data_IF_081472749954
#
_entry.id   IF_081472749954
#
_cell.length_a   1.000
_cell.length_b   1.000
_cell.length_c   1.000
_cell.angle_alpha   90.00
_cell.angle_beta   90.00
_cell.angle_gamma   90.00
#
_symmetry.space_group_name_H-M   'P 1'
#
loop_
_entity.id
_entity.type
_entity.pdbx_description
1 polymer ?
#
# COMPACT_ATOMS: atom_id res chain seq x y z
N UNK A 1 14.59 -12.60 12.37
CA UNK A 1 13.77 -11.46 12.83
C UNK A 1 13.39 -10.62 11.89
N UNK A 2 12.14 -10.71 12.01
CA UNK A 2 10.77 -9.86 11.27
C UNK A 2 11.11 -8.68 10.83
N UNK A 3 11.36 -8.21 9.52
CA UNK A 3 11.57 -6.79 8.86
C UNK A 3 10.94 -5.74 9.94
N UNK A 4 11.00 -4.49 9.94
CA UNK A 4 10.03 -3.45 10.78
C UNK A 4 9.57 -3.10 9.20
N UNK A 5 7.66 -3.62 9.44
CA UNK A 5 7.04 -3.10 8.47
C UNK A 5 6.10 -1.63 9.17
N UNK A 6 6.35 -0.77 8.27
CA UNK A 6 5.49 0.66 8.68
C UNK A 6 4.19 0.38 7.93
N UNK A 7 3.43 0.81 8.89
CA UNK A 7 2.14 0.71 8.93
C UNK A 7 1.40 2.20 8.84
N UNK A 8 0.67 2.46 7.93
CA UNK A 8 0.25 4.83 7.48
C UNK A 8 -1.68 4.29 7.32
N UNK A 9 -2.49 4.81 8.17
CA UNK A 9 -3.43 5.07 8.07
C UNK A 9 -3.67 6.62 6.99
N UNK A 10 -4.17 6.31 6.27
CA UNK A 10 -4.29 7.81 5.20
C UNK A 10 -5.65 7.95 5.59
N UNK A 11 -6.70 7.79 5.99
CA UNK A 11 -7.95 8.16 5.79
C UNK A 11 -8.24 8.99 6.67
N UNK A 12 -7.33 9.62 7.15
CA UNK A 12 -7.68 10.66 8.52
C UNK A 12 -7.11 12.05 7.36
N UNK A 13 -6.84 11.72 6.19
CA UNK A 13 -6.12 13.03 5.32
C UNK A 13 -7.21 13.18 4.33
N UNK A 14 -7.12 14.71 3.21
CA UNK A 14 -7.82 14.70 2.62
C UNK A 14 -7.01 14.16 1.16
N UNK A 15 -8.24 13.69 -0.13
CA UNK A 15 -8.07 12.54 -0.90
C UNK A 15 -6.75 13.21 -1.43
N UNK A 16 -6.95 14.80 -1.89
CA UNK A 16 -5.50 15.04 -2.64
C UNK A 16 -4.31 14.65 -1.73
N UNK A 17 -4.18 14.94 -0.42
CA UNK A 17 -3.03 14.65 0.42
C UNK A 17 -2.42 13.05 0.17
N UNK A 18 -3.34 12.26 0.60
CA UNK A 18 -3.53 10.99 0.55
C UNK A 18 -2.65 10.59 -1.27
N UNK A 19 -3.30 11.17 -2.30
CA UNK A 19 -2.67 10.76 -3.52
C UNK A 19 -1.03 11.33 -3.25
N UNK A 20 -0.84 12.50 -2.97
CA UNK A 20 0.95 13.01 -2.90
C UNK A 20 1.88 12.25 -1.83
N UNK A 21 1.10 12.30 -0.80
CA UNK A 21 1.74 11.25 0.53
C UNK A 21 1.81 9.67 -0.22
N UNK A 22 1.28 8.81 -1.12
CA UNK A 22 1.39 7.73 -1.76
C UNK A 22 2.37 7.79 -2.65
N UNK A 23 2.73 8.72 -3.39
CA UNK A 23 3.61 9.27 -4.33
C UNK A 23 5.10 9.09 -3.46
N UNK A 24 4.92 10.08 -2.84
CA UNK A 24 6.07 10.36 -2.00
C UNK A 24 6.79 9.07 -0.92
N UNK A 25 5.90 8.20 -0.30
CA UNK A 25 6.06 7.08 -0.23
C UNK A 25 6.66 5.65 -0.60
N UNK A 26 6.13 6.05 -2.06
CA UNK A 26 6.26 4.90 -2.86
C UNK A 26 8.00 5.22 -3.85
N UNK A 27 8.55 6.35 -4.03
CA UNK A 27 9.50 7.12 -4.14
C UNK A 27 10.68 7.27 -3.42
N UNK A 28 10.36 6.72 -1.70
CA UNK A 28 11.33 7.02 -0.63
C UNK A 28 11.35 5.30 -0.07
N UNK A 29 10.57 4.23 -0.51
CA UNK A 29 10.44 3.19 0.14
C UNK A 29 11.59 2.62 0.49
N UNK A 30 11.82 2.50 1.58
CA UNK A 30 13.26 1.11 2.00
C UNK A 30 12.90 -0.06 2.62
N UNK A 31 11.50 -0.16 3.29
CA UNK A 31 11.23 -1.03 4.03
C UNK A 31 9.85 -1.57 2.99
N UNK A 32 9.09 -2.69 4.13
CA UNK A 32 8.18 -3.04 3.82
C UNK A 32 6.88 -1.85 4.60
N UNK A 33 6.13 -1.69 3.76
CA UNK A 33 5.21 -0.41 4.03
C UNK A 33 3.61 -0.39 3.83
N UNK A 34 2.97 -0.59 4.88
CA UNK A 34 1.37 -1.38 4.48
C UNK A 34 0.37 0.34 4.73
N UNK A 35 -0.15 0.76 3.35
CA UNK A 35 -0.92 2.17 3.54
C UNK A 35 -2.39 1.52 3.73
N UNK A 36 -3.03 2.33 4.72
CA UNK A 36 -4.90 1.94 4.52
C UNK A 36 -5.23 3.71 4.08
N UNK A 37 -5.83 2.93 2.84
CA UNK A 37 -6.83 4.39 2.09
C UNK A 37 -8.22 3.84 1.98
N UNK A 38 -8.87 4.79 1.64
CA UNK A 38 -10.45 4.90 0.88
C UNK A 38 -10.52 5.30 -0.80
N UNK A 39 -9.17 5.61 -0.88
CA UNK A 39 -9.41 6.48 -2.43
C UNK A 39 -8.68 5.23 -2.94
N UNK A 40 -9.97 5.36 -4.10
CA UNK A 40 -10.07 4.23 -5.45
C UNK A 40 -9.02 4.59 -6.23
N UNK A 41 -8.85 5.78 -6.68
CA UNK A 41 -7.86 6.21 -7.31
C UNK A 41 -6.22 5.68 -7.33
N UNK A 42 -5.96 5.48 -5.91
CA UNK A 42 -4.88 4.81 -5.38
C UNK A 42 -4.48 3.71 -6.16
N UNK A 43 -5.53 2.68 -6.61
CA UNK A 43 -5.73 1.08 -6.98
C UNK A 43 -5.27 1.11 -8.29
N UNK A 44 -5.16 2.44 -9.29
CA UNK A 44 -4.56 2.36 -10.85
C UNK A 44 -2.87 2.99 -10.40
N UNK A 45 -3.33 4.32 -9.77
CA UNK A 45 -1.52 5.18 -9.64
C UNK A 45 -0.84 3.85 -8.90
N UNK A 46 -0.53 3.68 -8.18
CA UNK A 46 0.07 2.12 -7.37
C UNK A 46 0.58 1.52 -8.43
N UNK A 47 -0.25 0.98 -9.13
CA UNK A 47 0.90 -0.41 -9.92
C UNK A 47 1.23 0.47 -11.15
N UNK A 48 0.99 1.48 -11.70
CA UNK A 48 1.35 2.29 -12.83
C UNK A 48 2.48 3.05 -12.00
N UNK A 49 2.72 3.96 -11.16
CA UNK A 49 3.81 4.31 -10.26
C UNK A 49 4.89 3.15 -10.08
N UNK A 50 4.81 2.11 -9.81
CA UNK A 50 5.74 0.84 -9.44
C UNK A 50 6.14 -0.05 -10.48
N UNK A 51 5.44 0.25 -11.91
CA UNK A 51 6.04 -0.16 -12.84
C UNK A 51 6.90 -0.43 -13.21
N UNK A 52 7.51 0.53 -13.45
CA UNK A 52 9.37 0.30 -13.49
C UNK A 52 10.66 0.15 -12.13
N UNK A 53 9.74 0.18 -10.96
CA UNK A 53 10.36 -0.03 -9.81
C UNK A 53 10.43 -1.49 -9.48
N UNK A 54 11.55 -1.79 -9.17
CA UNK A 54 11.77 -3.06 -8.17
C UNK A 54 10.74 -3.77 -6.33
N UNK A 55 9.46 -3.26 -6.62
CA UNK A 55 8.50 -3.06 -6.02
C UNK A 55 7.33 -3.90 -6.14
N UNK A 56 7.30 -4.95 -5.12
CA UNK A 56 5.93 -5.55 -5.08
C UNK A 56 4.67 -4.88 -4.39
N UNK A 57 3.68 -5.38 -4.84
CA UNK A 57 2.04 -4.38 -4.52
C UNK A 57 1.83 -5.65 -3.98
N UNK A 58 0.77 -5.20 -3.07
CA UNK A 58 -0.13 -6.42 -2.32
C UNK A 58 -1.60 -5.68 -2.11
N UNK A 59 -2.85 -5.63 -2.48
CA UNK A 59 -3.71 -5.22 -2.47
C UNK A 59 -5.21 -5.79 -1.83
N UNK A 60 -5.68 -5.37 -0.67
CA UNK A 60 -6.50 -6.46 -0.53
C UNK A 60 -7.74 -5.02 0.21
N UNK A 61 -8.81 -5.00 -0.30
CA UNK A 61 -10.23 -4.23 0.09
C UNK A 61 -10.70 -4.98 1.97
N UNK A 62 -11.05 -4.61 2.79
CA UNK A 62 -11.57 -4.54 3.89
C UNK A 62 -12.72 -3.71 3.46
N UNK A 63 -13.81 -4.70 3.92
CA UNK A 63 -15.16 -4.74 3.75
C UNK A 63 -16.22 -4.63 4.93
N UNK A 64 -16.90 -3.48 5.69
CA UNK A 64 -17.61 -3.70 6.83
C UNK A 64 -18.48 -4.96 7.09
N UNK A 65 -18.36 -6.16 7.89
CA UNK A 65 -19.38 -6.57 8.05
C UNK A 65 -20.88 -6.40 8.25
N UNK A 66 -21.77 -7.36 7.23
CA UNK A 66 -23.04 -6.15 7.54
C UNK A 66 -23.46 -6.58 8.88
N UNK A 67 -23.00 -7.18 9.83
CA UNK A 67 -23.50 -7.82 11.35
C UNK A 67 -22.87 -6.60 12.19
N UNK A 68 -21.94 -5.98 12.30
CA UNK A 68 -21.79 -4.68 13.11
C UNK A 68 -21.99 -3.05 12.86
N UNK A 69 -22.91 -2.51 13.15
CA UNK A 69 -23.08 -1.26 13.54
C UNK A 69 -21.48 -0.31 14.10
N UNK A 70 -20.95 -0.28 13.14
CA UNK A 70 -19.59 0.57 13.80
C UNK A 70 -18.58 0.47 12.63
N UNK A 71 -18.43 1.74 11.73
CA UNK A 71 -17.48 1.75 10.09
C UNK A 71 -18.36 1.19 9.51
N UNK A 72 -18.86 1.82 8.39
CA UNK A 72 -19.28 1.43 7.22
C UNK A 72 -19.17 2.08 6.30
N UNK A 73 -17.62 2.10 5.80
CA UNK A 73 -16.80 2.27 4.97
C UNK A 73 -15.66 1.04 4.62
N UNK A 74 -15.95 1.07 3.30
CA UNK A 74 -14.87 -0.19 2.65
C UNK A 74 -13.76 1.04 2.51
N UNK A 75 -12.36 0.01 2.60
CA UNK A 75 -11.05 0.74 2.58
C UNK A 75 -10.76 -0.86 1.73
N UNK A 76 -8.90 0.15 1.86
CA UNK A 76 -8.23 -0.70 1.17
C UNK A 76 -6.88 -0.64 2.15
N UNK A 77 -6.11 -1.76 2.04
CA UNK A 77 -4.73 -2.11 2.76
C UNK A 77 -3.95 -2.56 1.72
N UNK A 78 -2.77 -1.60 1.23
CA UNK A 78 -2.25 -1.54 0.79
C UNK A 78 -0.78 -2.01 0.71
N UNK A 79 0.12 -3.35 0.87
CA UNK A 79 1.43 -3.68 1.27
C UNK A 79 2.53 -3.16 0.39
N UNK A 80 3.21 -2.32 0.47
CA UNK A 80 4.34 -2.36 -0.98
C UNK A 80 5.61 -2.96 -0.16
N UNK A 81 6.63 -3.47 -0.71
CA UNK A 81 7.49 -4.55 -0.29
C UNK A 81 9.33 -4.43 -1.63
N UNK A 82 9.86 -4.20 -1.16
CA UNK A 82 11.18 -4.29 -1.80
C UNK A 82 10.93 -5.80 -2.72
N UNK A 83 11.46 -6.06 -3.80
CA UNK A 83 11.16 -6.89 -4.35
C UNK A 83 12.53 -7.78 -4.23
N UNK A 84 13.23 -8.59 -3.65
CA UNK A 84 14.74 -9.12 -3.13
C UNK A 84 14.70 -9.67 -4.46
N UNK A 85 15.68 -9.26 -5.16
CA UNK A 85 16.87 -10.11 -6.25
C UNK A 85 17.43 -11.14 -5.42
N UNK A 86 16.12 -11.97 -5.58
CA UNK A 86 16.90 -13.49 -5.59
C UNK A 86 17.83 -13.91 -6.72
N UNK A 87 19.20 -14.32 -6.39
CA UNK A 87 20.36 -14.48 -6.77
C UNK A 87 19.94 -15.97 -7.35
N UNK A 88 19.47 -15.65 -8.85
CA UNK A 88 19.66 -17.15 -10.05
C UNK A 88 20.98 -16.95 -10.18
N UNK A 89 21.83 -17.42 -9.24
CA UNK A 89 23.07 -17.61 -9.64
C UNK A 89 22.73 -19.72 -9.56
N UNK A 90 22.57 -20.33 -10.52
CA UNK A 90 22.24 -21.59 -10.93
C UNK A 90 23.72 -21.76 -11.41
N UNK A 91 24.78 -22.57 -10.78
CA UNK A 91 25.94 -23.57 -10.96
C UNK A 91 25.26 -23.78 -12.07
#
# INVERSE_FOLDING_TARGET
>A
MSKPTTILDLRTLPSSEQVQKTLIIIDSIKSDTTLITDQELLLKLIPMKIASKNIKCKMQTITGSPFTKITTDDYWKITLSMKNRRNNVKK
#
